data_IF_767686236583
#
_entry.id   IF_767686236583
#
_cell.length_a   1.000
_cell.length_b   1.000
_cell.length_c   1.000
_cell.angle_alpha   90.00
_cell.angle_beta   90.00
_cell.angle_gamma   90.00
#
_symmetry.space_group_name_H-M   'P 1'
#
loop_
_entity.id
_entity.type
_entity.pdbx_description
1 polymer ?
#
# COMPACT_ATOMS: atom_id res chain seq x y z
N UNK A 1 -48.63 -32.11 9.99
CA UNK A 1 -47.22 -32.62 10.10
C UNK A 1 -47.49 -31.29 9.04
N UNK A 2 -46.65 -29.98 9.61
CA UNK A 2 -46.66 -28.85 9.11
C UNK A 2 -44.81 -28.40 8.96
N UNK A 3 -44.65 -28.66 7.55
CA UNK A 3 -43.07 -28.54 7.47
C UNK A 3 -43.07 -27.11 7.30
N UNK A 4 -41.83 -26.67 8.22
CA UNK A 4 -41.17 -25.38 8.26
C UNK A 4 -40.66 -25.27 6.63
N UNK A 5 -40.42 -24.07 6.06
CA UNK A 5 -39.76 -23.61 4.96
C UNK A 5 -38.23 -23.58 5.49
N UNK A 6 -36.88 -24.38 5.17
CA UNK A 6 -35.43 -23.95 5.04
C UNK A 6 -35.26 -22.72 4.35
N UNK A 7 -35.09 -21.46 5.22
CA UNK A 7 -34.42 -20.23 4.33
C UNK A 7 -32.53 -21.02 4.18
N UNK A 8 -33.00 -21.45 2.55
CA UNK A 8 -31.33 -21.51 2.52
C UNK A 8 -30.39 -19.91 2.97
N UNK A 9 -29.46 -20.64 3.53
CA UNK A 9 -28.49 -19.38 4.10
C UNK A 9 -27.77 -18.98 2.70
N UNK A 10 -28.30 -17.73 2.38
CA UNK A 10 -27.37 -17.06 1.41
C UNK A 10 -25.99 -16.74 2.17
N UNK A 11 -24.79 -17.57 1.66
CA UNK A 11 -23.51 -17.18 1.89
C UNK A 11 -23.45 -15.44 1.72
N UNK A 12 -23.33 -14.85 3.20
CA UNK A 12 -22.88 -13.56 2.98
C UNK A 12 -21.67 -13.27 2.98
N UNK A 13 -21.47 -13.16 1.47
CA UNK A 13 -19.94 -12.75 0.91
C UNK A 13 -19.77 -11.50 1.37
N UNK A 14 -18.87 -11.46 2.27
CA UNK A 14 -17.89 -10.31 3.25
C UNK A 14 -17.63 -9.30 2.64
N UNK A 15 -17.97 -8.38 2.32
CA UNK A 15 -18.06 -6.74 1.49
C UNK A 15 -16.44 -6.94 2.28
N UNK A 16 -15.66 -6.82 1.13
CA UNK A 16 -14.49 -6.35 1.60
C UNK A 16 -14.15 -4.74 1.38
N UNK A 17 -13.41 -4.31 2.29
CA UNK A 17 -13.04 -2.69 2.36
C UNK A 17 -11.34 -2.84 2.83
N UNK A 18 -10.69 -2.11 2.40
CA UNK A 18 -9.56 -2.59 3.09
C UNK A 18 -8.96 -0.82 2.67
N UNK A 19 -8.27 -0.04 3.96
CA UNK A 19 -7.99 0.73 4.29
C UNK A 19 -6.39 0.89 4.03
N UNK A 20 -5.75 2.10 3.31
CA UNK A 20 -3.79 1.49 3.32
C UNK A 20 -3.32 3.39 3.58
N UNK A 21 -2.26 3.61 4.36
CA UNK A 21 -1.84 4.73 4.83
C UNK A 21 -0.49 4.61 3.88
N UNK A 22 0.13 5.24 3.15
CA UNK A 22 1.63 5.07 2.32
C UNK A 22 2.28 6.66 2.85
N UNK A 23 3.16 6.38 3.74
CA UNK A 23 3.82 7.75 3.93
C UNK A 23 5.13 7.67 4.35
N UNK A 24 5.76 9.00 4.02
CA UNK A 24 7.60 8.96 3.71
C UNK A 24 7.54 10.26 3.85
N UNK A 25 8.52 11.01 3.81
CA UNK A 25 9.22 11.97 3.29
C UNK A 25 8.70 13.02 1.70
N UNK A 26 8.67 13.89 1.39
CA UNK A 26 8.54 14.69 0.08
C UNK A 26 9.66 14.16 -0.66
N UNK A 27 9.09 14.14 -1.62
CA UNK A 27 10.19 13.20 -2.94
C UNK A 27 10.29 11.95 -2.81
N UNK A 28 9.75 10.84 -2.20
CA UNK A 28 9.75 9.54 -2.36
C UNK A 28 8.95 8.69 -3.14
N UNK A 29 8.06 9.73 -3.41
CA UNK A 29 6.96 8.91 -4.44
C UNK A 29 5.91 8.37 -4.15
N UNK A 30 5.78 8.15 -3.22
CA UNK A 30 4.53 7.42 -2.05
C UNK A 30 3.09 7.65 -2.60
N UNK A 31 3.14 9.06 -3.14
CA UNK A 31 1.62 9.50 -3.40
C UNK A 31 1.41 8.98 -4.98
N UNK A 32 2.60 9.09 -5.76
CA UNK A 32 2.75 8.19 -7.22
C UNK A 32 2.27 6.85 -6.88
N UNK A 33 2.84 5.84 -6.05
CA UNK A 33 2.62 4.77 -5.54
C UNK A 33 1.15 4.26 -5.57
N UNK A 34 0.42 4.86 -4.36
CA UNK A 34 -0.52 5.08 -3.75
C UNK A 34 -1.87 5.04 -5.12
N UNK A 35 -1.29 6.05 -6.05
CA UNK A 35 -2.28 6.38 -7.12
C UNK A 35 -2.26 4.82 -8.24
N UNK A 36 -0.77 4.35 -8.40
CA UNK A 36 -1.32 3.49 -9.21
C UNK A 36 -1.64 2.00 -8.66
N UNK A 37 -1.29 1.91 -7.33
CA UNK A 37 -2.06 0.56 -6.25
C UNK A 37 -3.54 0.84 -6.77
N UNK A 38 -4.37 2.07 -6.42
CA UNK A 38 -6.03 2.39 -6.93
C UNK A 38 -6.19 2.54 -7.95
N UNK A 39 -5.20 2.86 -8.99
CA UNK A 39 -5.71 2.59 -10.69
C UNK A 39 -5.42 0.88 -10.93
N UNK A 40 -4.90 0.43 -10.39
CA UNK A 40 -5.03 -1.05 -10.23
C UNK A 40 -6.14 -1.88 -9.92
N UNK A 41 -6.22 -1.48 -8.60
CA UNK A 41 -7.60 -1.99 -8.03
C UNK A 41 -9.12 -1.69 -8.59
N UNK A 42 -8.86 -0.20 -9.13
CA UNK A 42 -10.13 0.06 -10.70
C UNK A 42 -10.22 -1.03 -11.22
N UNK A 43 -8.98 -1.19 -11.97
CA UNK A 43 -9.09 -1.57 -12.94
C UNK A 43 -9.53 -3.12 -12.77
N UNK A 44 -9.59 -3.95 -11.87
CA UNK A 44 -9.91 -4.80 -11.24
C UNK A 44 -11.35 -4.74 -10.60
N UNK A 45 -11.93 -4.06 -10.82
CA UNK A 45 -13.48 -3.76 -10.44
C UNK A 45 -13.81 -2.94 -9.29
N UNK A 46 -13.32 -2.75 -8.71
CA UNK A 46 -12.99 -1.96 -7.22
C UNK A 46 -13.31 -0.66 -7.20
N UNK A 47 -14.20 -0.71 -5.91
CA UNK A 47 -14.41 1.00 -5.65
C UNK A 47 -13.52 0.92 -5.03
N UNK A 48 -13.01 2.38 -5.63
CA UNK A 48 -11.90 2.92 -4.48
C UNK A 48 -11.50 4.49 -4.49
N UNK A 49 -11.43 5.00 -3.13
CA UNK A 49 -11.29 6.39 -2.77
C UNK A 49 -9.67 6.43 -3.16
N UNK A 50 -9.28 7.77 -2.88
CA UNK A 50 -7.61 8.22 -3.08
C UNK A 50 -7.54 9.56 -2.47
N UNK A 51 -7.05 9.96 -1.54
CA UNK A 51 -7.04 10.93 -0.61
C UNK A 51 -5.43 11.21 -0.60
N UNK A 52 -4.43 12.31 -0.85
CA UNK A 52 -3.20 12.60 -0.42
C UNK A 52 -3.18 13.91 0.54
N UNK A 53 -2.20 13.80 1.25
CA UNK A 53 -2.13 15.40 2.09
C UNK A 53 -0.61 15.83 2.63
N UNK A 54 -0.25 16.74 2.20
CA UNK A 54 1.43 17.35 1.88
C UNK A 54 0.91 17.85 3.63
N UNK A 55 2.47 17.62 4.04
CA UNK A 55 2.35 18.05 5.61
C UNK A 55 2.88 19.55 5.41
N UNK A 56 2.01 20.25 6.28
CA UNK A 56 2.26 21.85 6.51
C UNK A 56 3.82 22.49 6.34
N UNK A 57 4.77 21.46 6.38
CA UNK A 57 6.03 21.83 6.53
C UNK A 57 6.52 22.02 5.17
N UNK A 58 6.95 22.84 4.78
CA UNK A 58 7.01 23.18 3.34
C UNK A 58 8.42 21.89 3.20
N UNK A 59 9.37 21.42 3.94
CA UNK A 59 10.64 20.77 3.78
C UNK A 59 10.81 19.88 4.92
N UNK A 60 10.72 18.67 4.68
CA UNK A 60 10.97 17.15 5.80
C UNK A 60 9.46 17.22 6.67
N UNK A 61 8.53 17.39 6.20
CA UNK A 61 7.28 16.66 7.13
C UNK A 61 7.23 15.64 5.85
N UNK A 62 6.43 14.95 6.82
CA UNK A 62 5.69 13.65 6.05
C UNK A 62 4.87 13.86 5.43
N UNK A 63 4.72 13.57 4.12
CA UNK A 63 4.00 13.36 3.01
C UNK A 63 2.92 11.94 3.03
N UNK A 64 1.56 11.84 3.28
CA UNK A 64 0.62 10.51 2.75
C UNK A 64 -0.08 10.93 1.87
N UNK A 65 -0.55 9.55 1.83
CA UNK A 65 -1.36 9.11 0.80
C UNK A 65 -2.22 7.93 1.02
N UNK A 66 -3.64 7.80 1.07
CA UNK A 66 -4.56 7.19 1.54
C UNK A 66 -5.05 6.57 0.67
N UNK A 67 -5.82 4.79 0.69
CA UNK A 67 -6.51 4.46 -0.62
C UNK A 67 -6.82 3.68 0.45
N UNK A 68 -8.52 3.83 0.09
CA UNK A 68 -9.89 3.32 0.58
C UNK A 68 -10.33 1.84 -0.76
N UNK A 69 -9.92 0.84 -0.55
CA UNK A 69 -10.62 -0.01 -1.83
C UNK A 69 -11.53 -1.19 -1.39
N UNK A 70 -13.00 -1.44 -2.13
CA UNK A 70 -13.99 -1.47 -1.50
C UNK A 70 -14.86 -2.52 -2.66
N UNK A 71 -15.62 -3.46 -2.07
CA UNK A 71 -16.49 -4.47 -3.01
C UNK A 71 -17.81 -3.67 -3.21
N UNK A 72 -17.88 -2.58 -2.21
CA UNK A 72 -19.09 -1.59 -2.06
C UNK A 72 -19.17 -0.13 -2.09
N UNK A 73 -20.12 0.31 -2.27
CA UNK A 73 -20.27 1.59 -2.72
C UNK A 73 -19.09 2.73 -1.65
N UNK A 74 -18.00 3.33 -1.57
CA UNK A 74 -17.13 3.88 -0.42
C UNK A 74 -18.14 5.38 0.29
N UNK A 75 -19.00 5.30 1.56
CA UNK A 75 -19.79 6.58 1.73
C UNK A 75 -19.10 7.77 2.31
N UNK A 76 -17.86 7.12 2.77
CA UNK A 76 -16.83 7.64 3.82
C UNK A 76 -15.09 7.16 3.75
N UNK A 77 -14.92 8.14 2.90
CA UNK A 77 -13.46 8.78 1.81
C UNK A 77 -12.54 9.12 2.96
N UNK A 78 -12.92 8.23 4.51
CA UNK A 78 -11.72 8.30 5.23
C UNK A 78 -10.82 7.57 5.97
N UNK A 79 -9.59 7.97 5.68
CA UNK A 79 -9.03 6.89 6.71
C UNK A 79 -8.43 6.70 8.11
N UNK A 80 -9.23 6.33 9.05
CA UNK A 80 -8.97 6.52 10.80
C UNK A 80 -7.96 4.93 11.11
N UNK A 81 -8.32 3.93 10.56
CA UNK A 81 -7.82 2.99 10.68
C UNK A 81 -7.21 1.93 10.10
N UNK A 82 -6.17 2.50 9.49
CA UNK A 82 -5.61 1.88 8.18
C UNK A 82 -4.97 0.34 8.08
N UNK A 83 -5.78 -0.36 7.78
CA UNK A 83 -5.52 -2.06 7.79
C UNK A 83 -3.61 -2.42 7.34
N UNK A 84 -3.27 -1.80 6.51
CA UNK A 84 -1.92 -1.12 6.53
C UNK A 84 -1.09 -0.22 6.19
N UNK A 85 -0.32 0.37 6.84
CA UNK A 85 0.67 1.44 7.35
C UNK A 85 2.17 0.84 6.06
N UNK A 86 2.53 1.90 5.08
CA UNK A 86 3.63 1.57 4.92
C UNK A 86 4.31 3.14 5.37
N UNK A 87 5.34 3.27 5.95
CA UNK A 87 6.33 4.00 6.36
C UNK A 87 7.99 4.19 6.36
N UNK A 88 8.38 5.17 4.84
CA UNK A 88 9.44 4.97 4.37
C UNK A 88 10.46 5.54 4.88
N UNK A 89 10.36 6.01 5.92
CA UNK A 89 11.02 7.05 7.24
C UNK A 89 10.97 7.05 8.41
N UNK A 90 11.51 6.73 9.71
CA UNK A 90 11.48 7.08 10.90
C UNK A 90 10.33 8.05 11.37
N UNK A 91 10.16 9.49 10.78
CA UNK A 91 8.90 10.12 11.01
C UNK A 91 7.75 9.95 10.69
N UNK A 92 7.50 9.10 9.47
CA UNK A 92 6.15 8.76 9.28
C UNK A 92 6.15 7.00 9.77
N UNK A 93 6.70 6.59 10.23
CA UNK A 93 6.69 5.01 11.46
C UNK A 93 6.24 6.03 12.32
N UNK A 94 7.09 6.54 13.11
CA UNK A 94 6.84 7.02 14.83
C UNK A 94 5.35 8.35 14.42
N UNK A 95 4.89 8.45 13.04
CA UNK A 95 3.71 9.62 13.31
C UNK A 95 2.37 8.88 13.00
N UNK A 96 2.54 7.40 12.29
CA UNK A 96 1.48 6.70 11.39
C UNK A 96 1.21 5.26 12.35
N UNK A 97 2.01 4.88 12.26
CA UNK A 97 2.07 3.74 13.23
C UNK A 97 0.86 3.23 13.99
N UNK A 98 0.87 3.92 14.74
CA UNK A 98 -0.41 4.33 16.06
C UNK A 98 -1.78 4.34 15.95
N UNK A 99 -2.07 4.82 14.45
CA UNK A 99 -3.09 4.85 13.52
C UNK A 99 -3.55 3.25 12.98
N UNK A 100 -2.71 1.99 13.10
CA UNK A 100 -3.30 1.08 12.45
C UNK A 100 -4.47 -0.08 13.16
N UNK A 101 -4.92 -0.82 12.59
CA UNK A 101 -5.74 -1.58 13.23
C UNK A 101 -5.18 -2.39 14.41
N UNK A 102 -5.27 -2.02 15.42
CA UNK A 102 -4.85 -2.68 16.77
C UNK A 102 -4.76 -4.26 17.01
N UNK A 103 -5.43 -5.24 15.74
CA UNK A 103 -5.98 -6.46 15.76
C UNK A 103 -5.40 -6.97 14.69
N UNK A 104 -5.38 -6.34 13.44
CA UNK A 104 -4.72 -7.00 11.82
C UNK A 104 -3.97 -6.24 11.47
N UNK A 105 -3.51 -5.12 11.62
CA UNK A 105 -2.77 -4.00 10.68
C UNK A 105 -1.50 -4.35 10.63
N UNK A 106 -1.35 -4.43 9.86
CA UNK A 106 -0.09 -4.39 9.19
C UNK A 106 1.20 -3.40 8.75
N UNK A 107 2.31 -3.37 9.30
CA UNK A 107 3.27 -1.75 9.41
C UNK A 107 4.34 -3.04 8.41
N UNK A 108 4.67 -1.84 7.27
CA UNK A 108 5.45 -2.04 6.23
C UNK A 108 6.52 -1.21 6.49
N UNK A 109 7.49 -1.06 6.97
CA UNK A 109 8.58 -0.45 6.99
C UNK A 109 10.05 -0.72 6.12
N UNK A 110 10.65 0.64 5.75
CA UNK A 110 11.77 0.36 4.77
C UNK A 110 12.97 0.53 6.07
N UNK A 111 13.26 -1.10 6.26
CA UNK A 111 14.01 -1.39 7.64
C UNK A 111 15.68 -0.62 7.65
N UNK A 112 16.08 -0.02 6.60
CA UNK A 112 17.41 1.06 6.60
C UNK A 112 17.14 2.71 7.18
N UNK A 113 16.03 2.86 6.78
CA UNK A 113 15.07 4.43 7.13
C UNK A 113 14.45 4.71 8.26
N UNK A 114 14.07 3.16 9.14
CA UNK A 114 13.41 3.34 10.24
C UNK A 114 13.76 2.49 11.12
N UNK A 115 15.00 2.66 11.94
CA UNK A 115 16.11 1.55 12.77
C UNK A 115 15.10 1.55 14.30
N UNK A 116 14.21 2.49 14.47
CA UNK A 116 13.42 2.27 15.88
C UNK A 116 11.89 1.68 15.04
N UNK A 117 11.58 0.66 14.68
CA UNK A 117 10.16 0.55 14.26
C UNK A 117 9.42 0.38 15.73
N UNK A 118 8.25 0.98 15.65
CA UNK A 118 6.97 1.00 16.38
C UNK A 118 6.64 -0.45 16.13
N UNK A 119 5.58 -0.63 17.56
CA UNK A 119 4.64 -1.59 17.90
C UNK A 119 3.71 -2.08 17.35
N UNK A 120 3.82 -2.87 16.74
CA UNK A 120 2.74 -3.30 15.64
C UNK A 120 2.00 -4.61 15.57
N UNK A 121 0.54 -5.07 15.52
CA UNK A 121 0.35 -6.54 15.50
C UNK A 121 1.20 -7.39 14.39
N UNK A 122 1.50 -6.77 13.28
CA UNK A 122 2.56 -7.55 12.02
C UNK A 122 3.20 -6.26 11.84
N UNK A 123 4.75 -6.65 11.73
CA UNK A 123 5.48 -5.90 10.92
C UNK A 123 6.37 -6.38 10.04
N UNK A 124 6.62 -5.87 8.41
CA UNK A 124 6.82 -6.14 7.58
C UNK A 124 8.30 -5.32 7.36
N UNK A 125 9.13 -5.72 7.29
CA UNK A 125 10.57 -4.75 7.66
C UNK A 125 11.34 -5.44 6.27
N UNK A 126 11.60 -4.33 5.26
CA UNK A 126 11.92 -4.29 4.14
C UNK A 126 13.35 -3.39 3.67
N UNK A 127 14.29 -3.56 3.21
CA UNK A 127 15.55 -3.01 2.85
C UNK A 127 14.88 -1.96 1.55
N UNK A 128 14.23 -1.55 1.47
CA UNK A 128 13.02 -0.81 0.07
C UNK A 128 14.15 -0.12 -0.48
N UNK A 129 14.84 1.26 0.22
CA UNK A 129 15.56 2.27 -0.60
C UNK A 129 16.63 1.34 -1.07
N UNK A 130 17.04 0.20 -0.22
CA UNK A 130 18.81 -0.20 -0.69
C UNK A 130 18.63 -1.25 -1.91
N UNK A 131 17.43 -1.77 -1.30
CA UNK A 131 16.97 -2.74 -2.87
C UNK A 131 17.19 -1.66 -4.14
N UNK A 132 16.40 -0.59 -3.87
CA UNK A 132 16.21 0.39 -5.34
C UNK A 132 17.59 0.70 -5.88
N UNK A 133 18.27 1.23 -4.74
CA UNK A 133 19.98 1.74 -5.41
C UNK A 133 20.81 0.56 -5.95
N UNK A 134 20.62 -0.85 -5.02
CA UNK A 134 21.61 -1.89 -5.42
C UNK A 134 20.96 -2.23 -6.70
N UNK A 135 19.89 -2.83 -6.60
CA UNK A 135 19.15 -3.54 -7.74
C UNK A 135 18.95 -3.00 -8.92
N UNK A 136 18.49 -1.70 -9.02
CA UNK A 136 18.12 -0.59 -10.01
C UNK A 136 18.75 0.06 -10.22
N UNK A 137 19.73 0.49 -9.21
CA UNK A 137 20.80 1.36 -9.93
C UNK A 137 20.16 2.99 -8.96
N UNK A 138 19.25 3.09 -8.70
CA UNK A 138 19.25 4.34 -8.60
C UNK A 138 17.65 4.67 -7.07
N UNK A 139 18.23 5.52 -6.02
CA UNK A 139 16.87 5.50 -5.28
C UNK A 139 15.31 6.09 -5.60
N UNK A 140 15.76 6.75 -6.81
CA UNK A 140 14.22 6.99 -7.36
C UNK A 140 12.66 6.07 -7.47
N UNK A 141 13.82 4.99 -7.53
CA UNK A 141 12.48 3.51 -7.92
C UNK A 141 12.12 3.10 -6.46
N UNK A 142 12.47 3.53 -5.53
CA UNK A 142 12.52 2.99 -4.20
C UNK A 142 10.47 3.01 -3.81
N UNK A 143 9.99 4.00 -4.14
CA UNK A 143 8.47 4.16 -4.61
C UNK A 143 7.94 3.01 -5.38
N UNK A 144 8.48 2.44 -6.02
CA UNK A 144 7.88 0.89 -6.66
C UNK A 144 8.58 0.05 -6.00
N UNK A 145 9.61 -0.27 -5.88
CA UNK A 145 10.01 -1.17 -4.49
C UNK A 145 9.02 -1.05 -3.86
N UNK A 146 8.75 -0.29 -2.50
CA UNK A 146 7.13 -0.35 -1.78
C UNK A 146 6.37 -0.86 -2.46
N UNK A 147 5.87 -0.45 -3.82
CA UNK A 147 4.60 -0.77 -4.43
C UNK A 147 4.54 -2.36 -4.41
N UNK A 148 5.63 -2.75 -4.70
CA UNK A 148 6.02 -4.37 -4.82
C UNK A 148 5.55 -5.05 -4.03
N UNK A 149 5.80 -4.59 -2.39
CA UNK A 149 6.13 -4.99 -1.04
C UNK A 149 4.41 -4.49 -0.61
N UNK A 150 3.65 -3.66 -0.77
CA UNK A 150 2.19 -3.53 -0.74
C UNK A 150 1.21 -4.60 -1.35
N UNK A 151 1.83 -4.50 -2.42
CA UNK A 151 1.21 -5.78 -3.63
C UNK A 151 1.12 -7.35 -3.06
N UNK A 152 2.12 -7.37 -2.06
CA UNK A 152 2.26 -9.00 -1.86
C UNK A 152 1.81 -8.79 -0.67
N UNK A 153 1.67 -7.93 -0.07
CA UNK A 153 1.51 -7.92 2.02
C UNK A 153 -0.17 -7.84 2.12
N UNK A 154 -0.18 -7.07 1.12
CA UNK A 154 -1.73 -7.10 0.95
C UNK A 154 -2.42 -7.88 0.53
N UNK A 155 -2.30 -8.80 -0.51
CA UNK A 155 -2.95 -9.67 -1.89
C UNK A 155 -4.37 -8.88 -2.44
N UNK A 156 -4.88 -7.50 -2.04
CA UNK A 156 -5.82 -6.87 -2.68
C UNK A 156 -6.06 -6.94 -3.89
N UNK A 157 -4.77 -6.88 -4.99
CA UNK A 157 -4.77 -6.52 -6.41
C UNK A 157 -3.57 -7.78 -6.70
N UNK A 158 -4.07 -8.29 -8.14
CA UNK A 158 -3.54 -9.33 -8.66
C UNK A 158 -1.73 -8.48 -9.24
N UNK A 159 -1.11 -9.27 -9.10
CA UNK A 159 0.52 -8.87 -9.74
C UNK A 159 0.48 -8.19 -10.39
N UNK A 160 -0.44 -9.14 -11.98
CA UNK A 160 -0.58 -8.78 -13.03
C UNK A 160 -1.17 -7.35 -13.58
N UNK A 161 -2.32 -7.14 -12.40
CA UNK A 161 -3.18 -6.02 -12.67
C UNK A 161 -1.98 -4.30 -12.13
N UNK A 162 -1.33 -4.50 -11.35
CA UNK A 162 0.05 -3.75 -10.53
C UNK A 162 0.55 -3.28 -12.08
N UNK A 163 1.34 -4.38 -12.59
CA UNK A 163 2.65 -4.37 -13.79
C UNK A 163 1.76 -3.36 -14.31
N UNK A 164 0.50 -4.12 -15.45
CA UNK A 164 -0.28 -2.98 -15.97
C UNK A 164 -0.02 -1.60 -15.58
N UNK A 165 -0.81 -1.24 -14.26
CA UNK A 165 -0.87 -0.07 -13.56
C UNK A 165 0.39 1.05 -13.70
N UNK A 166 1.52 -0.16 -13.86
CA UNK A 166 2.69 0.77 -13.29
C UNK A 166 3.25 1.21 -15.09
N UNK A 167 2.89 0.23 -16.09
CA UNK A 167 3.49 0.26 -17.54
C UNK A 167 1.77 1.88 -18.02
N UNK A 168 1.41 1.80 -17.61
CA UNK A 168 0.93 2.74 -17.71
C UNK A 168 0.79 4.75 -17.46
N UNK A 169 1.84 4.18 -16.16
CA UNK A 169 2.15 5.72 -15.21
C UNK A 169 3.58 5.51 -15.77
N UNK A 170 4.16 4.88 -15.83
CA UNK A 170 5.84 5.56 -15.84
C UNK A 170 6.43 5.60 -17.34
N UNK A 171 7.47 6.16 -17.51
CA UNK A 171 8.33 6.97 -18.86
C UNK A 171 8.29 5.82 -19.71
N UNK A 172 8.35 5.14 -20.71
CA UNK A 172 8.62 4.08 -21.96
C UNK A 172 9.55 3.47 -21.28
N UNK A 173 11.17 4.56 -21.71
CA UNK A 173 12.41 4.60 -21.11
C UNK A 173 12.86 4.06 -20.17
N UNK A 174 12.17 4.36 -19.12
CA UNK A 174 11.77 3.74 -17.55
C UNK A 174 11.40 2.22 -17.20
N UNK A 175 10.37 2.19 -18.28
CA UNK A 175 9.74 0.49 -18.21
C UNK A 175 10.14 -0.25 -17.05
N UNK A 176 11.30 -1.11 -17.85
CA UNK A 176 12.29 -2.29 -17.55
C UNK A 176 12.23 -2.23 -16.02
N UNK A 177 13.19 -1.16 -15.76
CA UNK A 177 13.45 -1.01 -14.33
C UNK A 177 12.45 -0.43 -13.10
N UNK A 178 10.88 0.02 -13.40
CA UNK A 178 10.00 -0.32 -13.02
C UNK A 178 9.53 -1.47 -12.73
N UNK A 179 9.57 -2.14 -13.44
CA UNK A 179 8.95 -3.60 -13.62
C UNK A 179 9.58 -4.75 -12.64
N UNK A 180 10.96 -4.62 -12.81
CA UNK A 180 12.62 -4.97 -11.96
C UNK A 180 12.20 -4.45 -10.61
N UNK A 181 12.04 -3.10 -10.38
CA UNK A 181 11.72 -2.44 -9.02
C UNK A 181 10.56 -3.39 -8.33
N UNK A 182 9.46 -3.30 -9.02
CA UNK A 182 8.22 -4.04 -8.61
C UNK A 182 8.37 -5.45 -8.45
N UNK A 183 9.20 -6.06 -9.02
CA UNK A 183 8.91 -7.65 -8.82
C UNK A 183 10.47 -7.74 -7.54
N UNK A 184 11.38 -7.22 -7.72
CA UNK A 184 12.13 -7.27 -6.08
C UNK A 184 11.95 -6.67 -5.14
N UNK A 185 10.57 -6.15 -5.11
CA UNK A 185 9.80 -5.18 -4.10
C UNK A 185 8.70 -6.30 -3.25
N UNK A 186 8.46 -7.10 -4.51
CA UNK A 186 7.30 -8.00 -4.46
C UNK A 186 7.94 -9.38 -3.48
N UNK A 187 9.01 -10.26 -4.35
CA UNK A 187 9.57 -10.81 -3.68
C UNK A 187 10.43 -11.04 -2.28
N UNK A 188 10.85 -9.92 -1.64
CA UNK A 188 11.30 -9.18 -0.93
C UNK A 188 10.46 -9.43 0.24
N UNK A 189 9.29 -8.94 0.25
CA UNK A 189 7.86 -8.89 1.07
C UNK A 189 7.73 -10.46 1.53
N UNK A 190 8.00 -11.34 1.40
CA UNK A 190 7.74 -12.74 0.91
C UNK A 190 7.45 -13.68 2.85
N UNK A 191 8.12 -12.67 3.91
CA UNK A 191 8.34 -13.14 5.11
C UNK A 191 7.03 -13.25 5.72
#
# INVERSE_FOLDING_TARGET
>A
VRQTPRFSSAQEGSDMQKELRLSGSGGQGVITAAIIFAEAATACGRNVAQSQSYGPEARGGASRSEVIISDDVIYHPHVEHPDIVLAMTQAAADKYAGDLDPENGVLIVDSELVPNVPAASHIVSVPITTLAIEKIGKALFANIVALGAITRVSGIVPLDAVKTAVSHRVPPHTLDANMQALMVGYEAAEE
#
